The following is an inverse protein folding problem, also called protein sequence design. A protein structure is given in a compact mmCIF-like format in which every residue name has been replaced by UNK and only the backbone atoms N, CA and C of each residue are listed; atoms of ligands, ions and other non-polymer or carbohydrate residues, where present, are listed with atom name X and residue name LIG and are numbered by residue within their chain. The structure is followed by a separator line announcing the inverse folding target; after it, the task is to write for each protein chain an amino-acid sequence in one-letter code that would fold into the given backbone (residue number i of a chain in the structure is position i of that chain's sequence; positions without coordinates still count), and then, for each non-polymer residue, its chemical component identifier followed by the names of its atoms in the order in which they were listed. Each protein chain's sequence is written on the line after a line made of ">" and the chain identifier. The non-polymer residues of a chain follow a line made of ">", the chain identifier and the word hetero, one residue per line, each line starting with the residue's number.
data_IF_443401630368
#
_entry.id   IF_443401630368
#
_cell.length_a   1.000
_cell.length_b   1.000
_cell.length_c   1.000
_cell.angle_alpha   90.00
_cell.angle_beta   90.00
_cell.angle_gamma   90.00
#
_symmetry.space_group_name_H-M   'P 1'
#
loop_
_entity.id
_entity.type
_entity.pdbx_description
1 polymer ?
#
# COMPACT_ATOMS: atom_id res chain seq x y z
N UNK A 1 36.87 30.63 -9.73
CA UNK A 1 35.46 30.75 -8.10
C UNK A 1 34.26 30.81 -9.35
N UNK A 2 33.78 28.98 -9.75
CA UNK A 2 32.49 29.06 -10.55
C UNK A 2 31.50 29.42 -9.48
N UNK A 3 30.47 29.97 -10.44
CA UNK A 3 29.14 30.32 -9.60
C UNK A 3 28.18 28.78 -9.97
N UNK A 4 27.61 28.16 -8.61
CA UNK A 4 26.94 27.05 -8.76
C UNK A 4 25.66 27.72 -8.42
N UNK A 5 25.39 28.64 -9.48
CA UNK A 5 23.35 28.63 -9.63
C UNK A 5 22.65 27.44 -9.09
N UNK A 6 21.94 26.78 -8.41
CA UNK A 6 20.92 25.69 -8.42
C UNK A 6 19.71 26.45 -9.09
N UNK A 7 19.41 26.50 -10.24
CA UNK A 7 18.46 27.17 -10.90
C UNK A 7 17.54 25.79 -11.61
N UNK A 8 17.13 25.37 -10.56
CA UNK A 8 15.65 24.10 -10.85
C UNK A 8 14.96 24.23 -10.46
N UNK A 9 13.79 25.00 -10.41
CA UNK A 9 12.42 24.63 -9.94
C UNK A 9 11.79 23.05 -9.90
N UNK A 10 12.30 22.49 -9.23
CA UNK A 10 11.85 20.88 -8.84
C UNK A 10 10.72 21.25 -8.39
N UNK A 11 9.54 21.11 -8.50
CA UNK A 11 8.26 21.22 -8.03
C UNK A 11 8.58 19.61 -7.48
N UNK A 12 8.77 18.96 -6.32
CA UNK A 12 9.30 17.78 -6.02
C UNK A 12 7.52 17.34 -6.65
N UNK A 13 7.02 16.48 -6.94
CA UNK A 13 5.53 16.31 -7.17
C UNK A 13 5.40 15.06 -5.46
N UNK A 14 4.86 15.94 -4.93
CA UNK A 14 4.24 14.75 -3.85
C UNK A 14 4.19 13.36 -3.72
N UNK A 15 4.94 12.54 -2.45
CA UNK A 15 5.26 11.02 -2.70
C UNK A 15 3.78 10.83 -2.05
N UNK A 16 3.64 9.72 -1.90
CA UNK A 16 2.52 8.82 -1.03
C UNK A 16 2.50 7.11 -0.35
N UNK A 17 2.06 6.91 0.21
CA UNK A 17 1.57 5.93 0.67
C UNK A 17 0.08 5.16 0.21
N UNK A 18 0.35 4.06 -0.86
CA UNK A 18 -0.94 3.45 -1.23
C UNK A 18 -0.78 2.14 -0.74
N UNK A 19 -1.74 1.55 0.70
CA UNK A 19 -1.47 0.76 1.24
C UNK A 19 -2.84 -0.76 0.99
N UNK A 20 -2.55 -1.48 0.30
CA UNK A 20 -3.53 -2.54 -0.18
C UNK A 20 -3.07 -3.36 1.11
N UNK A 21 -4.53 -3.39 1.88
CA UNK A 21 -4.84 -4.71 2.72
C UNK A 21 -5.96 -5.65 2.28
N UNK A 22 -5.93 -6.69 3.13
CA UNK A 22 -6.88 -7.85 2.75
C UNK A 22 -6.58 -9.21 2.47
N UNK A 23 -7.45 -10.23 2.46
CA UNK A 23 -7.22 -11.99 2.60
C UNK A 23 -5.97 -12.32 1.39
N UNK A 24 -4.93 -13.44 1.84
CA UNK A 24 -4.12 -14.19 0.43
C UNK A 24 -5.41 -14.46 -0.33
N UNK A 25 -4.47 -14.06 -1.49
CA UNK A 25 -5.86 -14.73 -2.95
C UNK A 25 -6.85 -13.65 -3.45
N UNK A 26 -6.98 -12.40 -2.27
CA UNK A 26 -7.78 -11.42 -2.50
C UNK A 26 -7.50 -10.27 -3.82
N UNK A 27 -6.64 -10.27 -4.79
CA UNK A 27 -5.86 -9.57 -5.36
C UNK A 27 -5.42 -8.29 -5.38
N UNK A 28 -5.04 -8.53 -4.08
CA UNK A 28 -3.91 -7.19 -3.98
C UNK A 28 -2.74 -6.62 -5.17
N UNK A 29 -1.51 -7.53 -5.03
CA UNK A 29 -0.54 -7.70 -5.63
C UNK A 29 -1.09 -7.54 -7.44
N UNK A 30 -2.06 -8.33 -7.83
CA UNK A 30 -2.86 -7.58 -9.36
C UNK A 30 -3.17 -6.48 -9.04
N UNK A 31 -3.55 -6.08 -8.49
CA UNK A 31 -4.30 -4.14 -8.26
C UNK A 31 -3.34 -3.25 -8.23
N UNK A 32 -2.24 -3.56 -7.45
CA UNK A 32 -1.13 -2.74 -7.18
C UNK A 32 -0.03 -2.71 -8.43
N UNK A 33 -0.56 -3.85 -9.05
CA UNK A 33 0.50 -3.94 -10.52
C UNK A 33 -0.31 -3.02 -11.91
N UNK A 34 -1.48 -3.19 -11.70
CA UNK A 34 -2.34 -2.70 -12.32
C UNK A 34 -2.10 -0.96 -12.31
N UNK A 35 -2.67 -0.66 -10.99
CA UNK A 35 -2.45 0.70 -11.00
C UNK A 35 -0.71 1.19 -10.86
N UNK A 36 0.25 0.96 -10.71
CA UNK A 36 1.55 1.02 -10.77
C UNK A 36 2.04 0.66 -12.44
N UNK A 37 1.28 0.35 -13.29
CA UNK A 37 1.43 0.68 -14.99
C UNK A 37 0.59 1.65 -15.68
N UNK A 38 -0.23 2.07 -14.77
CA UNK A 38 -0.75 3.40 -15.06
C UNK A 38 -0.27 4.97 -14.65
N UNK A 39 0.14 4.78 -13.72
CA UNK A 39 0.72 5.98 -12.75
C UNK A 39 2.45 5.85 -13.57
N UNK A 40 3.20 4.50 -13.79
CA UNK A 40 4.12 5.23 -14.76
C UNK A 40 4.11 4.98 -15.66
N UNK A 41 3.07 4.82 -16.65
CA UNK A 41 2.92 5.46 -17.85
C UNK A 41 2.31 7.01 -18.23
N UNK A 42 2.16 7.55 -17.07
CA UNK A 42 1.89 8.85 -16.93
C UNK A 42 2.81 9.69 -16.07
N UNK A 43 4.05 9.28 -15.99
CA UNK A 43 5.58 9.75 -15.56
C UNK A 43 5.32 9.98 -14.34
N UNK A 44 4.84 9.26 -13.48
CA UNK A 44 4.85 9.17 -11.68
C UNK A 44 6.07 8.53 -11.57
N UNK A 45 6.89 8.93 -10.74
CA UNK A 45 8.05 8.31 -9.82
C UNK A 45 7.02 6.97 -8.87
N UNK A 46 7.03 5.20 -9.11
CA UNK A 46 6.13 4.57 -8.10
C UNK A 46 7.12 3.48 -7.98
N UNK A 47 7.26 2.55 -6.86
CA UNK A 47 7.78 1.79 -6.49
C UNK A 47 6.71 1.10 -5.88
N UNK A 48 6.59 -0.96 -5.69
CA UNK A 48 5.91 -1.93 -5.28
C UNK A 48 6.58 -1.57 -4.30
N UNK A 49 6.50 -2.30 -2.85
CA UNK A 49 7.17 -2.89 -2.08
C UNK A 49 5.51 -4.44 -1.69
N UNK A 50 6.13 -5.34 -2.47
CA UNK A 50 5.53 -6.46 -2.65
C UNK A 50 5.70 -7.21 -1.06
N UNK A 51 4.62 -7.61 -0.01
CA UNK A 51 4.94 -8.40 1.20
C UNK A 51 5.66 -9.65 1.18
N UNK A 52 5.71 -10.24 0.21
CA UNK A 52 6.74 -11.53 -0.54
C UNK A 52 8.24 -10.79 -0.50
N UNK A 53 8.18 -10.41 -1.08
CA UNK A 53 9.69 -9.81 -1.45
C UNK A 53 10.22 -8.98 -0.52
N UNK A 54 9.31 -8.51 0.68
CA UNK A 54 10.01 -7.45 1.41
C UNK A 54 10.03 -8.94 2.71
N UNK A 55 9.79 -9.67 2.54
CA UNK A 55 9.64 -10.80 3.58
C UNK A 55 11.13 -11.28 3.33
N UNK A 56 11.55 -11.46 1.71
CA UNK A 56 12.83 -12.16 1.63
C UNK A 56 14.09 -11.36 1.99
N UNK A 57 13.64 -10.18 1.95
CA UNK A 57 14.96 -8.93 2.09
C UNK A 57 14.82 -8.40 3.10
N UNK A 58 14.09 -7.65 3.25
CA UNK A 58 14.09 -6.66 4.87
C UNK A 58 13.54 -7.25 5.57
N UNK A 59 12.63 -8.27 5.76
CA UNK A 59 11.95 -8.95 7.01
C UNK A 59 12.22 -10.31 7.11
N UNK A 60 13.83 -10.96 6.51
CA UNK A 60 14.20 -12.23 7.02
C UNK A 60 14.12 -12.44 8.14
N UNK A 61 14.28 -13.41 8.75
CA UNK A 61 14.20 -14.11 9.89
C UNK A 61 12.70 -13.54 10.74
N UNK A 62 11.83 -12.80 10.37
CA UNK A 62 10.41 -12.62 10.71
C UNK A 62 9.53 -13.78 10.78
N UNK A 63 8.83 -14.99 11.22
CA UNK A 63 7.99 -15.82 11.25
C UNK A 63 6.84 -14.55 11.20
N UNK A 64 5.58 -15.78 11.55
CA UNK A 64 4.16 -15.66 11.46
C UNK A 64 3.23 -15.06 12.17
N UNK A 65 3.79 -15.22 13.77
CA UNK A 65 3.25 -15.08 15.23
C UNK A 65 2.51 -13.32 15.21
N UNK A 66 2.08 -13.04 16.18
CA UNK A 66 1.24 -11.96 16.37
C UNK A 66 2.32 -10.39 16.03
N UNK A 67 3.43 -10.59 17.00
CA UNK A 67 4.71 -9.78 16.64
C UNK A 67 5.43 -9.98 15.73
N UNK A 68 5.67 -10.92 14.52
CA UNK A 68 6.95 -10.79 13.83
C UNK A 68 5.73 -9.70 12.54
N UNK A 69 4.31 -10.08 12.75
CA UNK A 69 3.32 -9.36 11.66
C UNK A 69 3.45 -7.63 11.90
N UNK A 70 3.01 -7.65 13.31
CA UNK A 70 3.68 -6.66 13.65
C UNK A 70 4.49 -5.85 13.57
N UNK A 71 5.87 -6.48 13.62
CA UNK A 71 7.12 -6.03 13.45
C UNK A 71 7.44 -5.59 11.81
N UNK A 72 7.07 -6.72 11.10
CA UNK A 72 6.98 -6.33 9.91
C UNK A 72 6.27 -5.53 8.66
N UNK A 73 5.13 -4.78 9.46
CA UNK A 73 4.45 -3.85 8.91
C UNK A 73 5.14 -2.66 9.74
N UNK A 74 5.66 -2.58 10.73
CA UNK A 74 6.70 -1.32 11.06
C UNK A 74 7.96 -1.34 9.95
N UNK A 75 8.55 -2.29 9.79
CA UNK A 75 9.73 -1.86 8.95
C UNK A 75 9.17 -1.68 7.25
N UNK A 76 8.38 -2.20 6.93
CA UNK A 76 7.60 -1.95 5.77
C UNK A 76 7.06 -0.60 6.15
N UNK A 77 6.23 -0.05 6.74
CA UNK A 77 6.20 1.30 6.73
C UNK A 77 6.96 2.41 6.78
N UNK A 78 8.42 1.58 7.56
CA UNK A 78 9.30 2.93 7.43
C UNK A 78 10.07 3.49 6.32
N UNK A 79 10.23 1.82 5.27
CA UNK A 79 11.02 1.98 4.04
C UNK A 79 9.85 3.27 3.59
N UNK A 80 8.57 2.70 3.00
CA UNK A 80 7.62 3.25 2.53
C UNK A 80 7.28 4.76 2.80
N UNK A 81 7.20 5.25 4.10
CA UNK A 81 7.47 6.92 4.80
C UNK A 81 9.12 7.38 4.16
N UNK A 82 9.88 7.07 3.90
CA UNK A 82 10.81 7.24 3.31
C UNK A 82 11.29 7.56 1.94
N UNK A 83 10.56 6.47 0.76
CA UNK A 83 10.42 6.66 -0.14
C UNK A 83 9.67 7.86 -0.71
N UNK A 84 8.19 8.09 -0.07
CA UNK A 84 7.31 8.88 -0.33
C UNK A 84 7.70 10.42 -0.11
N UNK A 85 8.49 10.53 1.24
CA UNK A 85 9.30 12.04 1.22
C UNK A 85 9.87 12.13 0.58
N UNK A 86 10.52 11.43 -0.55
CA UNK A 86 11.07 11.71 -1.46
C UNK A 86 10.55 11.62 -2.96
N UNK A 87 9.19 11.69 -2.64
CA UNK A 87 8.03 12.05 -4.28
C UNK A 87 7.75 11.16 -4.64
N UNK A 88 7.87 9.81 -4.15
CA UNK A 88 7.44 8.44 -4.71
C UNK A 88 6.59 7.67 -4.47
N UNK A 89 5.27 7.40 -5.36
CA UNK A 89 4.75 6.68 -4.75
C UNK A 89 4.43 5.59 -4.62
N UNK A 90 4.35 4.99 -3.46
CA UNK A 90 4.29 3.79 -2.83
C UNK A 90 3.24 2.88 -2.47
N UNK A 91 3.24 1.74 -3.48
CA UNK A 91 2.38 0.66 -3.68
C UNK A 91 2.75 -0.47 -2.32
N UNK A 92 1.34 -0.64 -1.59
CA UNK A 92 2.00 -1.58 -0.52
C UNK A 92 0.61 -2.77 -0.43
N UNK A 93 0.94 -3.95 -0.99
CA UNK A 93 0.47 -5.05 -1.42
C UNK A 93 0.65 -5.80 -0.49
N UNK A 94 -0.20 -5.85 0.41
CA UNK A 94 -0.03 -7.00 2.24
C UNK A 94 -0.72 -6.77 3.24
N UNK A 95 -1.17 -8.04 3.76
CA UNK A 95 -1.90 -8.90 4.24
C UNK A 95 -2.78 -7.74 5.48
N UNK A 96 -1.64 -7.15 6.10
CA UNK A 96 -1.67 -6.33 7.29
C UNK A 96 -3.02 -6.59 8.10
N UNK A 97 -3.00 -7.80 8.82
CA UNK A 97 -4.26 -8.50 9.25
C UNK A 97 -4.77 -7.46 10.40
N UNK A 98 -4.05 -6.53 11.21
CA UNK A 98 -4.45 -6.01 12.24
C UNK A 98 -5.14 -4.37 12.38
N UNK A 99 -6.26 -3.93 12.86
CA UNK A 99 -6.59 -2.41 12.91
C UNK A 99 -5.40 -1.82 13.41
N UNK A 100 -4.91 -1.79 14.49
CA UNK A 100 -3.92 -1.45 15.29
C UNK A 100 -3.15 -0.80 14.38
N UNK A 101 -1.88 -1.89 13.62
CA UNK A 101 -1.29 -1.66 13.02
C UNK A 101 -1.04 -0.70 11.54
N UNK A 102 -2.29 -0.73 11.04
CA UNK A 102 -2.94 0.10 9.88
C UNK A 102 -3.04 1.19 10.26
N UNK A 103 -4.06 1.71 11.70
CA UNK A 103 -4.40 2.96 12.16
C UNK A 103 -2.88 3.50 12.18
N UNK A 104 -1.24 2.53 13.02
CA UNK A 104 -0.05 3.25 13.59
C UNK A 104 0.47 3.72 12.07
N UNK A 105 0.52 2.80 11.00
CA UNK A 105 1.05 3.35 9.90
C UNK A 105 0.39 4.82 9.29
N UNK A 106 -0.68 5.00 9.47
CA UNK A 106 -1.64 6.08 8.76
C UNK A 106 -1.07 7.14 9.65
N UNK A 107 -1.17 6.92 11.32
CA UNK A 107 -0.81 8.08 11.87
C UNK A 107 0.93 8.57 11.74
N UNK A 108 2.08 7.84 11.13
CA UNK A 108 2.99 7.83 11.13
C UNK A 108 3.18 8.31 9.45
N UNK A 109 2.22 8.38 8.95
CA UNK A 109 2.60 9.23 7.32
C UNK A 109 1.98 10.22 7.02
N UNK A 110 2.41 10.69 6.25
CA UNK A 110 2.42 12.58 5.80
C UNK A 110 0.90 12.29 4.60
N UNK A 111 1.29 11.73 3.70
CA UNK A 111 0.32 11.32 2.83
C UNK A 111 -0.31 9.87 2.82
N UNK A 112 -1.37 9.15 2.80
CA UNK A 112 -1.45 7.59 3.13
C UNK A 112 -3.02 7.15 2.55
N UNK A 113 -2.96 6.49 1.68
CA UNK A 113 -4.37 6.04 1.45
C UNK A 113 -4.52 4.53 1.53
N UNK A 114 -5.39 3.89 2.15
CA UNK A 114 -6.45 2.71 2.57
C UNK A 114 -6.56 2.19 1.54
N UNK A 115 -6.32 0.97 0.86
CA UNK A 115 -6.90 0.25 -0.10
C UNK A 115 -7.79 -1.36 0.24
N UNK A 116 -9.26 -1.16 1.05
CA UNK A 116 -9.34 -2.26 1.40
C UNK A 116 -9.61 -3.11 0.09
N UNK A 117 -9.32 -4.41 -0.05
CA UNK A 117 -9.02 -5.54 -1.37
C UNK A 117 -10.38 -6.31 -0.68
N UNK A 118 -11.52 -6.15 -0.43
CA UNK A 118 -12.62 -7.14 -0.22
C UNK A 118 -12.90 -8.25 -1.09
N UNK A 119 -12.63 -9.16 -0.71
CA UNK A 119 -12.99 -10.33 -1.74
C UNK A 119 -13.14 -11.58 -0.37
N UNK A 120 -14.36 -12.33 -0.86
CA UNK A 120 -14.76 -13.22 0.59
C UNK A 120 -13.58 -14.94 0.85
N UNK A 121 -13.71 -15.17 1.97
CA UNK A 121 -12.60 -16.23 1.89
C UNK A 121 -12.94 -17.17 1.23
N UNK A 122 -13.97 -17.99 1.08
CA UNK A 122 -14.55 -18.73 -0.19
C UNK A 122 -13.93 -18.17 -1.55
N UNK A 123 -14.04 -17.44 -1.54
CA UNK A 123 -13.31 -16.74 -3.09
C UNK A 123 -11.93 -17.02 -3.28
N UNK A 124 -11.06 -16.23 -2.16
CA UNK A 124 -9.75 -16.09 -1.84
C UNK A 124 -9.52 -17.52 -1.88
N UNK A 125 -10.16 -18.56 -1.15
CA UNK A 125 -9.91 -20.25 -1.32
C UNK A 125 -9.84 -20.74 -2.43
N UNK A 126 -10.84 -20.26 -3.17
CA UNK A 126 -11.05 -20.90 -4.98
C UNK A 126 -9.59 -20.72 -5.46
N UNK A 127 -9.29 -19.47 -5.03
CA UNK A 127 -8.24 -18.70 -5.96
C UNK A 127 -7.06 -19.43 -5.79
N UNK A 128 -6.46 -19.46 -4.48
CA UNK A 128 -5.32 -20.21 -4.04
C UNK A 128 -3.85 -20.05 -5.05
N UNK A 129 -3.43 -19.20 -5.58
CA UNK A 129 -2.64 -18.59 -6.34
C UNK A 129 -1.13 -19.56 -5.88
N UNK A 130 -1.08 -19.59 -4.75
CA UNK A 130 0.11 -20.08 -4.48
C UNK A 130 0.06 -21.21 -3.32
N UNK A 131 -1.11 -21.82 -3.59
CA UNK A 131 -1.35 -23.25 -2.77
C UNK A 131 -1.66 -23.38 -0.81
N UNK A 132 -1.30 -21.88 -0.69
CA UNK A 132 -1.62 -21.85 1.42
C UNK A 132 -2.78 -21.97 1.54
N UNK A 133 -4.05 -21.62 1.11
CA UNK A 133 -5.22 -22.21 1.87
C UNK A 133 -5.22 -24.01 1.84
N UNK A 134 -4.69 -24.53 1.17
CA UNK A 134 -4.96 -25.86 0.79
C UNK A 134 -4.04 -26.44 1.86
N UNK A 135 -2.60 -26.06 2.23
CA UNK A 135 -1.56 -26.44 3.21
C UNK A 135 -2.34 -25.78 4.28
N UNK A 136 -2.74 -24.62 4.65
CA UNK A 136 -3.20 -24.55 5.76
C UNK A 136 -4.63 -25.25 6.54
N UNK A 137 -5.38 -25.64 5.69
CA UNK A 137 -6.14 -27.02 5.67
C UNK A 137 -6.21 -28.03 6.05
N UNK A 138 -4.92 -28.71 5.40
CA UNK A 138 -4.21 -29.68 5.34
C UNK A 138 -3.62 -30.15 6.95
N UNK A 139 -3.14 -28.73 7.82
CA UNK A 139 -2.38 -28.60 8.61
C UNK A 139 -0.95 -28.24 8.75
N UNK A 140 -0.40 -27.96 7.44
CA UNK A 140 1.04 -27.57 7.33
C UNK A 140 1.45 -26.39 7.35
N UNK A 141 0.51 -25.74 7.85
CA UNK A 141 0.47 -23.68 7.89
C UNK A 141 -0.55 -23.70 9.23
N UNK A 142 0.56 -23.09 10.33
CA UNK A 142 -0.48 -22.91 11.45
C UNK A 142 -0.36 -21.32 10.78
N UNK A 143 -1.01 -20.56 12.04
CA UNK A 143 -1.57 -19.37 12.36
C UNK A 143 -1.97 -18.45 10.87
N UNK A 144 -2.98 -19.08 9.79
CA UNK A 144 -3.10 -18.35 8.75
C UNK A 144 -3.92 -17.44 9.14
N UNK A 145 -3.92 -16.59 8.43
CA UNK A 145 -4.91 -14.90 8.26
C UNK A 145 -5.95 -15.58 7.77
N UNK A 146 -7.17 -15.60 8.47
CA UNK A 146 -8.82 -15.89 8.04
C UNK A 146 -9.05 -17.33 7.88
N UNK A 147 -8.11 -18.02 8.37
CA UNK A 147 -8.49 -19.13 8.71
C UNK A 147 -8.21 -19.55 10.53
N UNK A 148 -7.30 -19.59 11.36
CA UNK A 148 -7.23 -19.95 12.85
C UNK A 148 -6.45 -18.98 13.03
N UNK A 149 -5.87 -17.82 12.23
CA UNK A 149 -5.89 -16.01 12.15
C UNK A 149 -6.97 -14.94 11.80
N UNK A 150 -6.95 -14.08 12.96
CA UNK A 150 -7.98 -13.01 12.44
C UNK A 150 -7.69 -12.27 11.32
N UNK A 151 -8.31 -11.33 10.76
CA UNK A 151 -8.29 -10.81 9.78
C UNK A 151 -8.98 -9.65 10.47
N UNK A 152 -8.81 -8.55 10.59
CA UNK A 152 -9.53 -7.06 11.20
C UNK A 152 -9.75 -6.36 9.63
N UNK A 153 -10.78 -6.63 9.09
CA UNK A 153 -11.44 -5.74 8.04
C UNK A 153 -11.26 -4.11 8.35
N UNK A 154 -10.57 -3.30 7.74
CA UNK A 154 -11.01 -1.87 8.22
C UNK A 154 -12.49 -1.41 8.27
N UNK A 155 -12.40 -0.16 9.12
CA UNK A 155 -13.98 0.17 9.41
C UNK A 155 -14.21 1.17 8.83
N UNK A 156 -12.76 2.32 8.03
CA UNK A 156 -13.46 3.46 7.27
C UNK A 156 -12.04 3.24 6.03
N UNK A 157 -12.10 2.42 4.93
CA UNK A 157 -11.08 2.42 4.26
C UNK A 157 -11.40 3.60 3.48
N UNK A 158 -10.00 4.50 2.67
CA UNK A 158 -10.62 5.24 1.87
C UNK A 158 -11.01 5.19 0.52
N UNK A 159 -10.52 3.76 0.32
CA UNK A 159 -10.84 3.05 -1.08
C UNK A 159 -11.29 1.20 -0.93
N UNK A 160 -12.39 1.13 -1.33
CA UNK A 160 -12.67 -0.43 -1.36
C UNK A 160 -13.22 -0.77 -2.08
N UNK A 161 -12.39 -2.36 -3.22
CA UNK A 161 -11.98 -2.76 -3.86
C UNK A 161 -13.01 -4.37 -3.99
N UNK A 162 -14.28 -4.72 -4.75
CA UNK A 162 -14.06 -5.73 -4.73
C UNK A 162 -13.93 -6.70 -5.97
N UNK A 163 -12.71 -7.10 -5.96
CA UNK A 163 -11.72 -7.71 -7.11
C UNK A 163 -12.71 -8.76 -7.64
N UNK A 164 -13.53 -9.41 -6.97
CA UNK A 164 -14.58 -11.23 -7.47
C UNK A 164 -15.60 -10.06 -8.08
N UNK A 165 -16.00 -9.35 -7.72
CA UNK A 165 -17.40 -8.13 -8.16
C UNK A 165 -16.98 -7.47 -9.81
N UNK A 166 -16.28 -6.15 -9.42
CA UNK A 166 -16.01 -5.13 -10.62
C UNK A 166 -15.00 -5.64 -10.89
N UNK A 167 -13.92 -6.33 -10.88
CA UNK A 167 -13.04 -6.96 -11.60
C UNK A 167 -11.68 -6.16 -11.32
N UNK A 168 -10.08 -6.18 -11.89
CA UNK A 168 -9.07 -5.30 -11.79
C UNK A 168 -9.11 -4.00 -12.16
N UNK A 169 -9.65 -3.91 -13.23
CA UNK A 169 -9.89 -2.98 -14.12
C UNK A 169 -10.49 -1.75 -13.72
N UNK A 170 -11.67 -1.75 -13.43
CA UNK A 170 -12.61 -1.22 -12.29
C UNK A 170 -12.36 -0.39 -10.91
N UNK A 171 -11.34 -1.39 -10.36
CA UNK A 171 -10.84 -1.47 -8.95
C UNK A 171 -9.80 -0.53 -9.05
N UNK A 172 -9.10 -0.40 -10.42
CA UNK A 172 -7.90 0.20 -10.33
C UNK A 172 -7.86 1.57 -10.71
N UNK A 173 -8.92 1.75 -11.49
CA UNK A 173 -9.44 3.26 -12.08
C UNK A 173 -10.04 3.73 -10.64
N UNK A 174 -10.97 3.25 -9.69
CA UNK A 174 -11.23 3.85 -8.38
C UNK A 174 -10.08 3.92 -7.26
N UNK A 175 -9.12 3.37 -7.23
CA UNK A 175 -7.84 3.38 -6.47
C UNK A 175 -7.23 5.26 -7.22
N UNK A 176 -6.95 5.36 -8.36
CA UNK A 176 -6.34 5.99 -9.43
C UNK A 176 -7.09 7.53 -9.06
N UNK A 177 -8.63 7.42 -9.20
CA UNK A 177 -8.81 8.62 -8.65
C UNK A 177 -8.72 9.48 -7.42
N UNK A 178 -8.57 8.44 -6.19
CA UNK A 178 -8.23 8.88 -4.96
C UNK A 178 -6.54 9.15 -4.85
N UNK A 179 -6.35 8.42 -5.73
CA UNK A 179 -4.48 8.93 -5.81
C UNK A 179 -4.51 10.50 -6.28
N UNK A 180 -5.26 10.87 -7.58
CA UNK A 180 -5.54 12.13 -8.32
C UNK A 180 -5.59 12.93 -7.18
N UNK A 181 -6.69 12.57 -6.09
CA UNK A 181 -7.48 13.67 -5.30
C UNK A 181 -6.69 14.21 -4.34
N UNK A 182 -6.05 12.81 -3.60
CA UNK A 182 -5.33 13.18 -2.64
C UNK A 182 -3.39 14.12 -3.00
N UNK A 183 -3.22 13.62 -4.40
CA UNK A 183 -2.23 14.38 -4.90
C UNK A 183 -2.25 15.89 -5.38
N UNK A 184 -3.32 16.46 -5.32
CA UNK A 184 -4.22 18.25 -5.62
C UNK A 184 -4.33 18.50 -4.33
N UNK A 185 -4.75 17.79 -3.71
CA UNK A 185 -4.94 18.47 -1.65
C UNK A 185 -3.49 19.29 -1.60
N UNK A 186 -2.46 17.90 -1.90
CA UNK A 186 -0.90 18.30 -1.29
C UNK A 186 -0.52 19.81 -2.06
N UNK A 187 -0.68 19.65 -3.58
CA UNK A 187 0.16 20.71 -4.09
C UNK A 187 -0.84 22.14 -3.89
N UNK A 188 -1.78 22.28 -3.40
CA UNK A 188 -2.28 23.20 -2.82
C UNK A 188 -2.19 23.89 -1.74
N UNK A 189 -1.52 22.87 -0.78
CA UNK A 189 -0.96 23.81 0.41
C UNK A 189 0.73 24.01 0.73
N UNK A 190 1.07 23.77 -0.70
CA UNK A 190 2.41 23.69 -0.99
C UNK A 190 2.74 24.88 -1.81
N UNK A 191 1.94 26.25 -2.39
CA UNK A 191 2.34 27.30 -2.51
C UNK A 191 2.43 28.45 -1.44
N UNK A 192 3.67 28.84 -1.24
CA UNK A 192 4.22 29.92 -0.46
C UNK A 192 3.04 31.37 -0.31
N UNK A 193 2.60 31.20 0.03
CA UNK A 193 1.74 32.72 0.38
C UNK A 193 3.17 33.67 0.00
N UNK A 194 2.78 34.50 -1.30
CA UNK A 194 3.20 35.67 -1.85
C UNK A 194 3.27 36.92 -0.20
N UNK A 195 3.47 37.35 0.16
CA UNK A 195 3.60 38.23 1.29
C UNK A 195 3.57 39.54 0.37
N UNK A 196 2.42 40.02 -0.31
CA UNK A 196 2.75 41.54 -0.70
C UNK A 196 3.09 42.39 0.48
N UNK A 197 4.35 42.63 0.20
CA UNK A 197 4.98 44.18 0.90
C UNK A 197 4.60 45.22 -0.29
N UNK A 198 4.41 45.85 0.88
CA UNK A 198 3.63 47.36 -0.04
C UNK A 198 4.98 48.25 0.56
#
# INVERSE_FOLDING_TARGET
>A
MSDFSPNGSNTSKSGMIVWFTGLSGAGKSTLAQAVFSKLAGQGHRVEILDGDIVRTHLCKGLGFSREDRIENIRRIAFVSNLLARHGVIVLVPVIAPYRASRAEVRAGSHAYLEVFVNAPLEVCEQRDPKGLYRKARAGEIAHFTGLDDPYEAPDSPDVECQTHVDGIEACAEKVLGEIALSLRFDASFSEPSVAAGV
#
